data_IF_556930935979
#
_entry.id   IF_556930935979
#
_cell.length_a   1.000
_cell.length_b   1.000
_cell.length_c   1.000
_cell.angle_alpha   90.00
_cell.angle_beta   90.00
_cell.angle_gamma   90.00
#
_symmetry.space_group_name_H-M   'P 1'
#
loop_
_entity.id
_entity.type
_entity.pdbx_description
1 polymer ?
#
# COMPACT_ATOMS: atom_id res chain seq x y z
N UNK A 1 0.60 -12.05 3.01
CA UNK A 1 2.27 -12.51 3.04
C UNK A 1 2.81 -12.74 1.77
N UNK A 2 1.93 -13.21 0.69
CA UNK A 2 2.61 -13.72 -0.48
C UNK A 2 2.84 -12.44 -1.52
N UNK A 3 2.53 -11.55 -1.51
CA UNK A 3 2.32 -10.16 -2.00
C UNK A 3 3.33 -8.99 -1.42
N UNK A 4 3.55 -10.06 -0.16
CA UNK A 4 4.74 -8.44 0.77
C UNK A 4 3.90 -7.34 0.85
N UNK A 5 2.66 -7.27 1.10
CA UNK A 5 1.86 -6.34 1.47
C UNK A 5 1.48 -6.21 2.54
N UNK A 6 1.90 -4.81 3.69
CA UNK A 6 1.98 -4.44 5.14
C UNK A 6 0.54 -3.92 5.60
N UNK A 7 0.10 -3.40 4.50
CA UNK A 7 -1.00 -2.22 4.72
C UNK A 7 -2.24 -2.70 3.20
N UNK A 8 -3.57 -2.81 3.57
CA UNK A 8 -4.31 -2.76 2.97
C UNK A 8 -5.25 -1.15 3.17
N UNK A 9 -6.00 -0.77 2.11
CA UNK A 9 -6.41 0.34 2.27
C UNK A 9 -7.94 0.04 2.01
N UNK A 10 -8.68 -0.83 3.16
CA UNK A 10 -10.11 -1.15 3.73
C UNK A 10 -9.95 -1.86 5.32
N UNK A 11 -10.80 -2.00 5.70
CA UNK A 11 -12.60 -1.80 5.27
C UNK A 11 -13.04 -0.59 5.26
N UNK A 12 -13.90 -0.43 3.70
CA UNK A 12 -15.02 0.76 4.00
C UNK A 12 -15.95 0.64 5.16
N UNK A 13 -15.86 1.69 5.45
CA UNK A 13 -16.77 1.68 7.14
C UNK A 13 -17.76 2.82 6.78
N UNK A 14 -18.00 3.03 5.89
CA UNK A 14 -19.07 4.45 5.91
C UNK A 14 -20.43 4.31 5.49
N UNK A 15 -21.55 4.07 6.69
CA UNK A 15 -23.06 3.49 6.61
C UNK A 15 -23.38 4.15 5.57
N UNK A 16 -24.80 2.96 5.10
CA UNK A 16 -25.04 3.05 3.91
C UNK A 16 -26.83 4.18 4.33
N UNK A 17 -26.45 5.33 3.87
CA UNK A 17 -27.80 6.05 4.36
C UNK A 17 -28.57 6.55 3.13
N UNK A 18 -27.76 6.45 1.85
CA UNK A 18 -28.33 6.43 0.62
C UNK A 18 -28.28 5.46 -0.13
N UNK A 19 -29.47 4.71 -0.23
CA UNK A 19 -29.53 3.15 -1.41
C UNK A 19 -28.55 3.61 -2.93
N UNK A 20 -28.60 4.93 -3.37
CA UNK A 20 -27.80 5.11 -4.34
C UNK A 20 -26.65 5.66 -4.49
N UNK A 21 -26.13 5.55 -3.60
CA UNK A 21 -24.55 6.29 -3.08
C UNK A 21 -23.76 5.16 -3.81
N UNK A 22 -23.12 5.32 -4.64
CA UNK A 22 -21.92 4.73 -5.72
C UNK A 22 -20.81 3.57 -5.18
N UNK A 23 -21.26 3.89 -3.76
CA UNK A 23 -19.77 2.91 -3.25
C UNK A 23 -20.73 2.14 -2.06
N UNK A 24 -21.62 1.80 -1.99
CA UNK A 24 -22.69 1.17 -0.94
C UNK A 24 -22.00 -0.69 -1.05
N UNK A 25 -21.28 -0.77 -2.36
CA UNK A 25 -20.68 -2.36 -2.73
C UNK A 25 -20.07 -2.24 -1.75
N UNK A 26 -18.95 -1.75 -1.57
CA UNK A 26 -17.63 -1.36 -0.44
C UNK A 26 -17.56 -1.47 1.06
N UNK A 27 -19.42 -0.82 1.17
CA UNK A 27 -19.14 -0.69 3.28
C UNK A 27 -20.77 -1.82 2.89
N UNK A 28 -20.57 -2.05 4.23
CA UNK A 28 -20.92 -3.10 4.83
C UNK A 28 -22.83 -2.93 5.28
N UNK A 29 -22.96 -1.84 5.81
CA UNK A 29 -24.45 -1.90 6.17
C UNK A 29 -25.11 0.04 6.66
N UNK A 30 -26.14 0.25 6.84
CA UNK A 30 -26.92 0.97 7.10
C UNK A 30 -26.30 1.04 9.00
N UNK A 31 -26.80 0.01 9.03
CA UNK A 31 -26.54 -0.09 10.97
C UNK A 31 -24.82 -0.11 11.09
N UNK A 32 -24.84 1.02 12.12
CA UNK A 32 -23.36 1.45 12.14
C UNK A 32 -22.63 0.07 13.65
N UNK A 33 -23.57 -0.26 14.69
CA UNK A 33 -23.19 -1.00 14.95
C UNK A 33 -22.57 -2.55 14.55
N UNK A 34 -23.86 -3.20 13.47
CA UNK A 34 -23.14 -4.32 12.67
C UNK A 34 -21.90 -3.92 11.65
N UNK A 35 -21.81 -2.56 11.03
CA UNK A 35 -20.51 -2.16 10.21
C UNK A 35 -19.32 -2.52 11.40
N UNK A 36 -19.25 -1.77 12.18
CA UNK A 36 -18.30 -1.55 13.56
C UNK A 36 -17.69 -3.19 13.62
N UNK A 37 -19.11 -3.75 14.11
CA UNK A 37 -18.37 -4.74 14.71
C UNK A 37 -17.47 -5.91 13.32
N UNK A 38 -18.37 -6.23 12.05
CA UNK A 38 -18.13 -6.80 10.55
C UNK A 38 -16.49 -6.19 10.49
N UNK A 39 -16.03 -4.72 10.21
CA UNK A 39 -15.21 -4.64 9.98
C UNK A 39 -13.90 -5.02 11.28
N UNK A 40 -14.51 -4.79 12.34
CA UNK A 40 -13.25 -5.40 13.36
C UNK A 40 -13.35 -6.97 13.43
N UNK A 41 -14.10 -7.42 13.05
CA UNK A 41 -13.70 -9.25 12.48
C UNK A 41 -13.00 -9.11 11.45
N UNK A 42 -13.18 -8.42 10.21
CA UNK A 42 -12.03 -8.12 9.06
C UNK A 42 -10.40 -7.74 9.59
N UNK A 43 -10.50 -6.79 10.29
CA UNK A 43 -9.31 -6.09 10.97
C UNK A 43 -8.48 -7.48 11.35
N UNK A 44 -9.13 -8.23 12.53
CA UNK A 44 -8.75 -9.10 13.08
C UNK A 44 -8.45 -10.72 12.05
N UNK A 45 -8.37 -10.31 11.09
CA UNK A 45 -8.86 -11.68 9.95
C UNK A 45 -7.32 -10.72 9.53
N UNK A 46 -6.84 -9.67 9.22
CA UNK A 46 -5.74 -8.79 8.66
C UNK A 46 -4.73 -8.63 9.43
N UNK A 47 -5.01 -8.77 10.62
CA UNK A 47 -3.79 -8.53 11.41
C UNK A 47 -3.46 -9.90 11.70
N UNK A 48 -4.04 -11.49 11.90
CA UNK A 48 -3.38 -12.45 11.67
C UNK A 48 -2.89 -13.46 10.78
N UNK A 49 -2.65 -12.22 9.73
CA UNK A 49 -2.24 -12.56 8.22
C UNK A 49 -0.95 -11.99 8.33
N UNK A 50 -0.64 -10.95 9.40
CA UNK A 50 0.63 -9.83 9.27
C UNK A 50 0.15 -8.98 8.51
N UNK A 51 -1.35 -8.45 8.44
CA UNK A 51 -1.59 -7.01 7.54
C UNK A 51 -2.26 -5.68 8.08
N UNK A 52 -1.71 -4.82 7.99
CA UNK A 52 -2.61 -3.78 8.90
C UNK A 52 -3.81 -3.76 7.73
N UNK A 53 -4.94 -3.59 8.04
CA UNK A 53 -6.22 -2.41 7.72
C UNK A 53 -5.98 -1.10 7.63
N UNK A 54 -6.45 -0.32 6.72
CA UNK A 54 -6.87 1.15 6.84
C UNK A 54 -7.95 1.25 6.54
N UNK A 55 -8.82 1.53 7.70
CA UNK A 55 -10.13 2.42 8.08
C UNK A 55 -11.02 3.24 7.31
N UNK A 56 -11.15 3.16 6.31
CA UNK A 56 -12.32 4.31 5.14
C UNK A 56 -13.51 4.21 5.12
N UNK A 57 -13.83 5.78 4.73
CA UNK A 57 -13.37 7.13 4.89
C UNK A 57 -13.58 7.78 6.07
N UNK A 58 -13.06 8.13 6.50
CA UNK A 58 -13.25 8.91 8.16
C UNK A 58 -13.21 10.13 8.23
N UNK A 59 -14.49 10.87 8.08
CA UNK A 59 -15.26 9.87 8.51
C UNK A 59 -17.36 10.84 7.43
N UNK A 60 -17.95 10.03 7.53
CA UNK A 60 -19.75 10.48 7.04
C UNK A 60 -19.14 10.95 5.06
N UNK A 61 -18.21 9.56 4.28
CA UNK A 61 -18.58 9.84 3.05
C UNK A 61 -19.83 8.73 2.61
N UNK A 62 -21.37 9.32 2.44
CA UNK A 62 -22.38 8.77 2.37
C UNK A 62 -22.73 9.08 1.48
N UNK A 63 -22.22 9.97 0.35
CA UNK A 63 -22.40 10.23 -1.23
C UNK A 63 -21.17 10.18 -1.82
N UNK A 64 -21.49 9.59 -3.16
CA UNK A 64 -20.64 10.08 -4.32
C UNK A 64 -20.26 11.17 -4.95
N UNK A 65 -21.74 11.62 -5.40
CA UNK A 65 -22.21 12.88 -6.08
C UNK A 65 -22.05 14.32 -5.21
N UNK A 66 -20.53 14.82 -5.82
CA UNK A 66 -20.05 16.31 -5.25
C UNK A 66 -19.85 15.60 -4.37
N UNK A 67 -18.88 14.63 -3.61
CA UNK A 67 -18.48 13.94 -2.52
C UNK A 67 -17.11 14.83 -2.21
N UNK A 68 -16.24 15.81 -3.05
CA UNK A 68 -15.06 16.97 -2.37
C UNK A 68 -16.02 17.75 -1.63
N UNK A 69 -17.20 18.19 -2.45
CA UNK A 69 -17.04 19.54 -1.85
C UNK A 69 -18.83 19.90 -1.49
N UNK A 70 -19.73 18.71 -1.50
CA UNK A 70 -20.94 18.54 -1.06
C UNK A 70 -20.81 18.89 0.62
N UNK A 71 -21.16 19.94 1.23
CA UNK A 71 -21.20 20.23 2.88
C UNK A 71 -22.07 19.45 3.81
N UNK A 72 -21.77 18.74 4.51
CA UNK A 72 -22.76 17.99 5.33
C UNK A 72 -23.20 18.55 6.30
N UNK A 73 -24.38 19.15 6.74
CA UNK A 73 -24.64 19.82 8.07
C UNK A 73 -25.32 17.81 9.09
N UNK A 74 -24.02 18.01 10.30
CA UNK A 74 -24.79 16.79 10.90
C UNK A 74 -24.12 17.66 12.66
N UNK A 75 -25.41 17.05 13.56
CA UNK A 75 -25.23 17.50 14.85
C UNK A 75 -24.24 16.56 15.30
N UNK A 76 -23.88 17.01 16.71
CA UNK A 76 -22.74 15.89 17.25
C UNK A 76 -23.26 15.23 18.19
N UNK A 77 -24.22 14.84 18.17
CA UNK A 77 -25.15 13.59 18.72
C UNK A 77 -25.35 12.83 17.36
N UNK A 78 -25.50 13.36 16.10
CA UNK A 78 -25.54 12.43 14.70
C UNK A 78 -24.56 11.55 14.13
N UNK A 79 -23.14 12.67 14.83
CA UNK A 79 -21.91 12.76 14.55
C UNK A 79 -21.19 11.51 14.63
N UNK A 80 -21.64 11.66 16.34
CA UNK A 80 -20.93 10.03 17.47
C UNK A 80 -21.81 9.02 17.65
N UNK A 81 -23.12 8.64 17.78
CA UNK A 81 -23.99 7.69 17.90
C UNK A 81 -24.37 7.47 16.49
N UNK A 82 -23.73 7.98 14.70
CA UNK A 82 -24.04 7.36 13.92
C UNK A 82 -22.83 7.14 13.14
N UNK A 83 -22.23 8.28 12.81
CA UNK A 83 -21.34 8.36 11.54
C UNK A 83 -19.37 8.27 12.27
N UNK A 84 -19.39 8.22 13.48
CA UNK A 84 -18.20 8.03 14.03
C UNK A 84 -18.20 6.70 14.64
N UNK A 85 -19.32 6.02 15.16
CA UNK A 85 -19.41 4.88 16.14
C UNK A 85 -18.92 3.46 15.39
N UNK A 86 -19.01 3.38 14.58
CA UNK A 86 -18.74 1.89 13.60
C UNK A 86 -16.81 2.30 13.36
N UNK A 87 -16.81 3.21 13.85
CA UNK A 87 -15.05 3.43 13.70
C UNK A 87 -14.50 3.41 14.68
N UNK A 88 -15.30 3.94 15.76
CA UNK A 88 -15.24 3.72 17.61
C UNK A 88 -14.84 2.26 17.62
N UNK A 89 -15.87 1.21 17.05
CA UNK A 89 -15.99 0.13 17.50
C UNK A 89 -14.70 -0.77 17.35
N UNK A 90 -14.68 -0.65 15.92
CA UNK A 90 -13.60 -0.74 15.00
C UNK A 90 -12.03 -0.95 15.97
N UNK A 91 -11.59 0.36 15.94
CA UNK A 91 -10.42 1.06 16.55
C UNK A 91 -10.33 -0.26 18.12
N UNK A 92 -11.54 0.44 18.71
CA UNK A 92 -11.06 -0.04 19.85
C UNK A 92 -11.37 -1.60 20.55
N UNK A 93 -11.85 -2.39 19.82
CA UNK A 93 -11.55 -3.71 19.52
C UNK A 93 -10.57 -4.44 18.77
N UNK A 94 -9.88 -3.86 18.14
CA UNK A 94 -8.98 -4.66 17.34
C UNK A 94 -7.21 -3.76 17.09
N UNK A 95 -7.45 -2.68 17.93
CA UNK A 95 -6.37 -1.36 17.77
C UNK A 95 -5.50 -1.34 16.61
N UNK A 96 -6.46 -1.33 15.56
CA UNK A 96 -5.47 -0.81 14.25
C UNK A 96 -5.24 0.20 14.02
N UNK A 97 -4.30 0.46 13.31
CA UNK A 97 -3.07 1.31 13.53
C UNK A 97 -3.46 2.25 12.32
N UNK A 98 -4.64 2.18 11.38
CA UNK A 98 -3.93 3.03 9.96
C UNK A 98 -5.61 3.90 9.66
N UNK A 99 -6.17 4.62 9.28
CA UNK A 99 -6.89 5.67 9.18
C UNK A 99 -6.96 6.42 7.82
N UNK A 100 -7.72 6.03 7.11
CA UNK A 100 -7.79 7.28 5.87
C UNK A 100 -9.09 8.31 5.95
N UNK A 101 -8.61 9.46 6.11
CA UNK A 101 -9.86 10.52 6.08
C UNK A 101 -10.60 10.45 4.87
N UNK A 102 -11.77 10.87 4.47
CA UNK A 102 -12.57 11.08 3.45
C UNK A 102 -12.25 12.68 2.66
N UNK A 103 -12.60 12.86 1.34
CA UNK A 103 -13.17 14.10 0.53
C UNK A 103 -13.84 14.81 1.18
N UNK A 104 -15.19 14.56 1.92
CA UNK A 104 -16.12 15.51 2.07
C UNK A 104 -15.50 16.33 3.38
N UNK A 105 -16.35 17.29 3.08
CA UNK A 105 -16.45 18.29 4.62
C UNK A 105 -17.80 17.77 5.34
N UNK A 106 -17.79 18.42 6.47
CA UNK A 106 -18.90 18.85 6.73
C UNK A 106 -18.55 20.02 8.18
N UNK A 107 -19.64 20.51 8.62
CA UNK A 107 -19.98 21.59 9.93
C UNK A 107 -19.34 22.78 9.32
N UNK A 108 -18.37 23.05 8.11
CA UNK A 108 -17.90 23.75 7.63
C UNK A 108 -15.92 23.34 7.17
N UNK A 109 -15.82 22.45 8.08
CA UNK A 109 -14.30 22.06 7.77
C UNK A 109 -13.93 20.37 7.01
N UNK A 110 -12.93 20.24 6.02
CA UNK A 110 -12.48 19.34 5.37
C UNK A 110 -12.05 18.59 6.46
N UNK A 111 -12.64 17.01 6.59
CA UNK A 111 -12.32 16.32 7.21
C UNK A 111 -10.51 15.82 7.36
N UNK A 112 -9.85 16.17 6.17
CA UNK A 112 -8.52 16.25 6.14
C UNK A 112 -7.78 17.07 6.86
N UNK A 113 -8.41 17.88 6.99
CA UNK A 113 -7.37 19.27 8.09
C UNK A 113 -8.18 19.50 9.41
N UNK A 114 -9.49 18.81 9.99
CA UNK A 114 -10.48 18.70 10.83
C UNK A 114 -9.74 18.14 12.17
N UNK A 115 -8.97 19.22 12.96
CA UNK A 115 -7.90 19.43 14.10
C UNK A 115 -9.37 18.27 15.45
N UNK A 116 -10.56 19.17 15.42
CA UNK A 116 -11.26 18.21 16.29
C UNK A 116 -11.44 16.38 16.12
N UNK A 117 -11.74 16.14 14.93
CA UNK A 117 -11.93 14.70 14.31
C UNK A 117 -10.53 13.74 14.43
N UNK A 118 -9.68 14.35 13.89
CA UNK A 118 -8.32 13.41 13.66
C UNK A 118 -7.44 13.90 15.40
N UNK A 119 -7.29 14.76 15.89
CA UNK A 119 -6.59 14.70 17.31
C UNK A 119 -7.80 14.55 18.34
N UNK A 120 -8.57 15.67 18.44
CA UNK A 120 -9.31 15.07 19.70
C UNK A 120 -10.18 14.09 19.84
N UNK A 121 -11.12 13.37 18.90
CA UNK A 121 -11.92 12.29 18.65
C UNK A 121 -11.10 11.09 18.66
N UNK A 122 -10.20 11.18 17.53
CA UNK A 122 -9.81 10.00 16.70
C UNK A 122 -8.37 9.23 18.09
N UNK A 123 -7.99 10.69 18.42
CA UNK A 123 -6.47 10.03 19.43
C UNK A 123 -6.42 10.35 20.45
N UNK A 124 -7.58 11.67 20.99
CA UNK A 124 -7.51 12.08 22.63
C UNK A 124 -8.76 11.17 23.65
N UNK A 125 -9.72 11.03 22.92
CA UNK A 125 -10.63 10.03 23.37
C UNK A 125 -10.79 8.76 23.23
N UNK A 126 -10.18 8.38 21.85
CA UNK A 126 -10.13 6.85 21.29
C UNK A 126 -8.92 6.41 21.87
N UNK A 127 -7.98 6.95 21.86
CA UNK A 127 -6.72 6.51 22.38
C UNK A 127 -5.84 5.94 21.10
N UNK A 128 -6.38 6.26 19.98
CA UNK A 128 -5.74 5.95 18.58
C UNK A 128 -4.11 6.54 18.56
N UNK A 129 -3.55 5.62 18.31
CA UNK A 129 -1.51 5.82 18.03
C UNK A 129 -0.96 4.76 16.97
N UNK A 130 -1.65 5.44 16.01
CA UNK A 130 -1.39 5.32 14.29
C UNK A 130 -1.51 6.36 13.46
N UNK A 131 -0.97 5.95 11.86
CA UNK A 131 -1.23 6.85 11.30
C UNK A 131 -2.71 7.40 10.46
N UNK A 132 -2.58 8.81 10.13
CA UNK A 132 -4.37 9.10 9.57
C UNK A 132 -3.40 9.68 8.00
N UNK A 133 -4.08 9.16 7.14
CA UNK A 133 -3.54 9.50 5.50
C UNK A 133 -5.00 10.21 5.31
N UNK A 134 -4.81 11.09 3.97
CA UNK A 134 -5.87 11.70 3.05
C UNK A 134 -6.51 10.37 2.34
N UNK A 135 -7.38 10.58 1.90
CA UNK A 135 -7.76 10.32 0.14
C UNK A 135 -6.76 10.79 -0.76
N UNK A 136 -6.87 10.41 -1.58
CA UNK A 136 -6.12 10.63 -3.05
C UNK A 136 -6.19 12.17 -3.61
N UNK A 137 -5.62 13.56 -3.26
CA UNK A 137 -5.83 14.74 -3.74
C UNK A 137 -6.46 15.30 -3.08
N UNK A 138 -6.76 14.88 -1.62
CA UNK A 138 -7.91 15.53 -1.01
C UNK A 138 -7.11 16.99 -0.71
N UNK A 139 -8.45 17.72 -0.02
CA UNK A 139 -8.34 19.55 0.11
C UNK A 139 -8.55 19.10 1.64
N UNK A 140 -7.93 20.41 2.20
CA UNK A 140 -8.38 21.21 3.48
C UNK A 140 -8.88 22.26 3.64
N UNK A 141 -8.89 23.11 4.74
CA UNK A 141 -9.06 24.33 5.14
C UNK A 141 -8.82 24.58 6.80
N UNK A 142 -8.42 25.67 7.00
CA UNK A 142 -8.08 26.26 8.04
C UNK A 142 -10.44 26.44 8.43
N UNK A 143 -10.74 27.02 9.11
CA UNK A 143 -12.10 27.53 9.74
C UNK A 143 -12.04 29.26 8.91
N UNK A 144 -13.49 28.99 8.81
CA UNK A 144 -13.95 30.50 7.58
C UNK A 144 -13.08 30.47 5.86
N UNK A 145 -12.05 29.40 5.86
CA UNK A 145 -11.37 29.68 4.75
C UNK A 145 -11.53 28.75 3.48
N UNK A 146 -11.55 28.96 2.62
CA UNK A 146 -11.80 28.33 1.24
C UNK A 146 -10.82 27.38 1.39
N UNK A 147 -11.43 25.51 0.57
CA UNK A 147 -10.52 24.39 0.69
C UNK A 147 -9.37 24.62 -0.33
N UNK A 148 -7.98 24.38 -0.05
CA UNK A 148 -7.08 23.89 -0.70
C UNK A 148 -6.62 22.94 -0.88
N UNK A 149 -5.56 22.22 -2.00
CA UNK A 149 -5.62 20.49 -2.44
C UNK A 149 -3.60 21.11 -1.69
N UNK A 150 -3.30 22.39 -1.64
CA UNK A 150 -2.04 22.66 -0.99
C UNK A 150 -1.80 22.96 0.23
N UNK A 151 -3.19 23.23 0.65
CA UNK A 151 -2.88 23.42 2.41
C UNK A 151 -2.69 22.40 3.54
N UNK A 152 -1.81 21.74 3.18
CA UNK A 152 -1.12 20.38 3.96
C UNK A 152 -1.03 20.77 5.42
N UNK A 153 -0.21 22.46 5.56
CA UNK A 153 -0.05 22.27 7.25
C UNK A 153 -1.43 22.72 8.04
N UNK A 154 -2.71 22.72 7.37
CA UNK A 154 -4.04 22.67 8.19
C UNK A 154 -3.66 20.76 8.45
N UNK A 155 -3.77 19.88 7.81
CA UNK A 155 -3.45 18.79 7.68
C UNK A 155 -2.23 18.57 8.74
N UNK A 156 -1.11 19.12 8.62
CA UNK A 156 -0.32 18.81 9.24
C UNK A 156 -0.63 18.95 11.08
N UNK A 157 -1.28 20.33 11.55
CA UNK A 157 -1.94 20.46 12.79
C UNK A 157 -3.13 19.37 12.95
N UNK A 158 -4.42 19.18 12.03
CA UNK A 158 -5.33 17.89 12.48
C UNK A 158 -4.43 16.92 12.91
N UNK A 159 -3.21 16.24 12.57
CA UNK A 159 -2.28 15.08 12.37
C UNK A 159 -2.87 14.05 11.42
N UNK A 160 -3.10 14.50 10.90
CA UNK A 160 -3.16 13.80 9.12
C UNK A 160 -1.90 13.55 8.69
N UNK A 161 -0.98 12.36 8.55
CA UNK A 161 0.35 12.22 8.57
C UNK A 161 0.80 12.17 7.49
N UNK A 162 0.16 11.32 6.49
CA UNK A 162 0.08 11.19 5.31
C UNK A 162 -0.37 11.69 4.15
N UNK A 163 0.12 12.58 3.05
CA UNK A 163 -0.80 13.07 2.19
C UNK A 163 -0.58 12.37 0.83
N UNK A 164 -1.77 11.74 0.12
CA UNK A 164 -2.31 10.97 -1.25
C UNK A 164 -2.41 12.10 -2.05
N UNK A 165 -2.12 11.97 -3.26
CA UNK A 165 -0.53 11.66 -3.57
C UNK A 165 0.29 12.50 -3.80
N UNK A 166 1.57 12.49 -3.94
CA UNK A 166 2.38 14.05 -4.22
C UNK A 166 3.06 13.70 -5.98
N UNK A 167 2.26 14.16 -6.67
CA UNK A 167 3.01 13.96 -8.34
C UNK A 167 4.40 14.33 -8.53
N UNK A 168 4.63 15.09 -8.12
CA UNK A 168 6.22 15.70 -8.22
C UNK A 168 6.55 16.25 -6.85
N UNK A 169 7.69 14.74 -6.64
CA UNK A 169 8.89 15.03 -5.63
C UNK A 169 9.86 15.90 -5.42
N UNK A 170 10.29 16.26 -6.89
CA UNK A 170 11.37 17.12 -6.83
C UNK A 170 11.11 18.13 -6.72
N UNK A 171 9.70 19.27 -6.88
CA UNK A 171 9.71 19.82 -7.10
C UNK A 171 9.18 20.61 -5.72
N UNK A 172 9.94 21.20 -4.56
CA UNK A 172 9.74 21.43 -2.97
C UNK A 172 8.51 22.68 -2.76
N UNK A 173 8.47 23.32 -4.29
CA UNK A 173 7.35 24.60 -3.81
C UNK A 173 6.21 24.39 -4.75
N UNK A 174 5.84 23.54 -5.89
CA UNK A 174 4.82 23.44 -6.22
C UNK A 174 3.32 22.60 -5.63
N UNK A 175 3.75 21.98 -4.68
CA UNK A 175 2.55 21.08 -3.48
C UNK A 175 2.39 21.34 -2.58
N UNK A 176 2.68 22.34 -1.85
CA UNK A 176 2.02 22.31 -0.86
C UNK A 176 2.39 23.73 0.03
N UNK A 177 1.78 24.10 1.29
CA UNK A 177 1.64 25.44 2.21
C UNK A 177 3.08 25.18 3.24
N UNK A 178 3.51 24.19 3.45
CA UNK A 178 3.93 23.92 5.03
C UNK A 178 5.28 24.56 5.39
N UNK A 179 6.38 24.89 4.23
CA UNK A 179 7.21 25.81 4.82
C UNK A 179 6.88 27.01 4.81
N UNK A 180 6.43 27.34 4.22
CA UNK A 180 5.26 28.85 4.18
C UNK A 180 4.75 29.45 5.43
N UNK A 181 3.70 28.60 5.80
CA UNK A 181 3.18 28.60 6.96
C UNK A 181 4.13 28.36 8.36
N UNK A 182 5.27 27.36 8.18
CA UNK A 182 6.08 27.32 9.06
C UNK A 182 7.07 28.45 9.28
N UNK A 183 7.77 29.14 8.27
CA UNK A 183 7.97 30.34 8.85
C UNK A 183 7.44 31.63 8.90
N UNK A 184 6.04 31.76 8.80
CA UNK A 184 5.26 33.12 9.32
C UNK A 184 4.56 31.88 11.02
N UNK A 185 5.20 30.83 11.45
CA UNK A 185 4.45 30.39 12.68
C UNK A 185 3.32 29.75 13.14
N UNK A 186 2.91 29.78 11.83
CA UNK A 186 1.10 29.02 11.67
C UNK A 186 1.24 27.39 11.92
N UNK A 187 2.37 26.82 11.92
CA UNK A 187 2.92 25.53 12.35
C UNK A 187 3.86 25.71 13.15
N UNK A 188 4.43 24.49 13.96
CA UNK A 188 5.72 24.52 14.61
C UNK A 188 6.81 23.02 14.66
N UNK A 189 7.84 23.10 14.78
CA UNK A 189 8.00 22.77 14.27
C UNK A 189 8.17 20.81 15.21
N UNK A 190 7.20 21.19 16.38
CA UNK A 190 6.81 19.96 17.37
C UNK A 190 5.27 19.64 16.75
N UNK A 191 5.00 19.80 16.23
CA UNK A 191 3.86 19.60 14.74
C UNK A 191 4.36 18.62 14.22
N UNK A 192 5.18 19.49 12.76
CA UNK A 192 6.00 18.32 12.47
C UNK A 192 6.51 16.78 12.88
N UNK A 193 7.31 17.13 13.88
CA UNK A 193 7.84 16.11 14.77
C UNK A 193 6.89 14.97 15.01
N UNK A 194 5.55 15.55 15.30
CA UNK A 194 4.72 14.34 15.89
C UNK A 194 3.92 14.26 14.53
N UNK A 195 4.01 14.55 14.12
CA UNK A 195 3.31 13.97 12.25
C UNK A 195 4.74 12.68 12.02
N UNK A 196 5.53 13.10 11.84
CA UNK A 196 6.91 12.39 11.71
C UNK A 196 7.06 10.93 12.63
N UNK A 197 6.33 11.45 13.81
CA UNK A 197 6.93 10.27 14.59
C UNK A 197 5.78 9.27 15.25
N UNK A 198 4.40 10.07 14.38
CA UNK A 198 3.27 8.39 14.17
C UNK A 198 3.58 8.10 12.87
N UNK A 199 3.95 8.73 11.80
CA UNK A 199 4.58 7.54 10.53
C UNK A 199 5.60 6.53 10.86
N UNK A 200 6.65 7.00 12.09
CA UNK A 200 7.78 5.87 12.30
C UNK A 200 7.00 4.85 13.10
N UNK A 201 6.20 5.29 14.52
CA UNK A 201 5.72 4.19 14.89
C UNK A 201 4.91 3.48 13.94
N UNK A 202 4.43 3.54 13.12
CA UNK A 202 3.39 2.84 11.91
C UNK A 202 4.62 1.98 11.51
N UNK A 203 5.36 2.03 10.36
CA UNK A 203 6.32 1.84 9.83
C UNK A 203 7.19 0.93 10.93
N UNK A 204 7.51 0.71 12.19
CA UNK A 204 8.37 0.01 13.16
C UNK A 204 7.38 -1.32 13.55
N UNK A 205 5.73 -0.93 13.49
CA UNK A 205 4.82 -1.85 13.78
C UNK A 205 5.08 -3.26 12.30
N UNK A 206 5.13 -2.22 10.99
CA UNK A 206 4.96 -3.43 10.09
C UNK A 206 5.83 -4.77 9.98
N UNK A 207 5.44 -5.42 9.64
CA UNK A 207 5.95 -6.67 9.09
C UNK A 207 7.68 -6.54 8.54
N UNK A 208 7.13 -6.22 7.62
CA UNK A 208 8.53 -6.14 6.53
C UNK A 208 9.74 -5.39 7.96
N UNK A 209 9.47 -4.33 8.73
CA UNK A 209 10.10 -3.55 9.47
C UNK A 209 10.86 -4.85 10.59
N UNK A 210 9.77 -5.80 11.21
CA UNK A 210 10.24 -6.44 12.27
C UNK A 210 10.43 -7.67 12.22
N UNK A 211 10.65 -7.96 10.14
CA UNK A 211 11.40 -8.51 9.83
C UNK A 211 13.11 -8.41 9.60
N UNK A 212 12.85 -7.05 9.35
CA UNK A 212 14.39 -6.52 9.06
C UNK A 212 15.01 -6.15 10.73
N UNK A 213 14.31 -5.98 11.51
CA UNK A 213 14.92 -6.04 12.71
C UNK A 213 15.31 -7.56 13.24
N UNK A 214 14.81 -8.67 13.18
CA UNK A 214 15.43 -9.67 13.64
C UNK A 214 14.37 -10.26 14.83
N UNK A 215 13.23 -8.97 14.49
CA UNK A 215 12.34 -9.94 15.79
C UNK A 215 11.61 -10.58 14.90
N UNK A 216 11.24 -10.76 14.22
CA UNK A 216 10.44 -11.96 13.29
C UNK A 216 11.20 -13.10 12.17
N UNK A 217 11.59 -14.01 12.38
CA UNK A 217 12.09 -14.70 11.79
C UNK A 217 11.49 -15.48 10.23
N UNK A 218 11.62 -14.71 9.09
CA UNK A 218 11.19 -14.87 8.03
C UNK A 218 11.01 -16.21 7.24
N UNK A 219 11.94 -16.93 7.86
CA UNK A 219 11.99 -18.36 7.38
C UNK A 219 10.51 -19.35 8.46
N UNK A 220 10.97 -19.03 9.18
CA UNK A 220 9.26 -19.23 10.02
C UNK A 220 8.11 -18.75 9.50
N UNK A 221 7.91 -17.58 9.41
CA UNK A 221 6.47 -16.63 9.41
C UNK A 221 6.13 -17.08 8.02
N UNK A 222 7.27 -16.79 7.43
CA UNK A 222 6.61 -16.93 5.54
C UNK A 222 7.53 -18.02 5.19
N UNK A 223 7.62 -18.43 5.01
CA UNK A 223 8.52 -20.06 4.37
C UNK A 223 8.54 -19.68 3.00
N UNK A 224 7.69 -19.75 2.47
CA UNK A 224 7.31 -19.13 1.03
C UNK A 224 8.48 -18.27 0.54
N UNK A 225 8.44 -17.44 1.10
CA UNK A 225 9.72 -15.82 1.16
C UNK A 225 10.88 -16.22 1.71
N UNK A 226 11.03 -17.65 2.11
CA UNK A 226 12.89 -17.75 2.32
C UNK A 226 13.32 -17.34 1.31
N UNK A 227 14.19 -16.71 1.34
CA UNK A 227 15.70 -16.46 -0.02
C UNK A 227 16.15 -17.13 -0.21
N UNK A 228 16.68 -17.87 0.93
CA UNK A 228 17.70 -19.55 1.00
C UNK A 228 16.62 -20.47 0.28
N UNK A 229 15.69 -21.04 0.38
CA UNK A 229 15.17 -21.66 -0.34
C UNK A 229 15.75 -22.28 -2.05
N UNK A 230 16.52 -23.55 -2.11
CA UNK A 230 16.41 -23.89 -3.30
C UNK A 230 16.07 -25.59 -3.46
N UNK A 231 14.90 -25.52 -4.28
CA UNK A 231 14.93 -26.61 -4.89
C UNK A 231 16.34 -27.65 -4.69
N UNK A 232 15.41 -29.01 -4.48
CA UNK A 232 16.11 -30.09 -4.42
C UNK A 232 17.32 -30.45 -5.78
N UNK A 233 18.28 -30.84 -6.13
CA UNK A 233 19.15 -30.89 -7.00
C UNK A 233 19.89 -29.89 -7.67
N UNK A 234 20.50 -30.23 -8.87
CA UNK A 234 21.31 -29.75 -9.53
C UNK A 234 20.39 -28.22 -10.49
N UNK A 235 20.74 -27.13 -10.70
CA UNK A 235 19.72 -26.38 -11.43
C UNK A 235 20.48 -26.27 -12.19
N UNK A 236 19.74 -25.83 -13.80
CA UNK A 236 20.04 -25.52 -15.44
C UNK A 236 20.92 -24.19 -14.91
N UNK A 237 22.22 -24.54 -15.70
CA UNK A 237 22.90 -23.13 -15.34
C UNK A 237 22.91 -22.13 -17.09
N UNK A 238 22.98 -21.30 -17.32
CA UNK A 238 22.31 -20.85 -18.12
C UNK A 238 23.11 -19.80 -18.66
N UNK A 239 24.58 -19.86 -19.39
CA UNK A 239 25.93 -18.87 -19.53
C UNK A 239 25.10 -17.97 -20.91
N UNK A 240 25.96 -16.80 -19.90
CA UNK A 240 25.43 -15.49 -20.79
C UNK A 240 26.25 -15.59 -21.95
N UNK A 241 25.45 -14.81 -22.90
CA UNK A 241 26.05 -14.43 -24.18
C UNK A 241 26.38 -12.78 -24.39
N UNK A 242 27.94 -12.50 -23.77
CA UNK A 242 28.12 -11.18 -23.55
C UNK A 242 27.17 -10.50 -22.56
N UNK A 243 26.25 -9.35 -22.66
CA UNK A 243 25.51 -9.03 -21.96
C UNK A 243 24.19 -9.47 -21.57
N UNK A 244 23.98 -10.29 -22.24
CA UNK A 244 22.49 -10.85 -22.73
C UNK A 244 22.47 -12.52 -22.16
N UNK A 245 21.07 -12.94 -21.41
CA UNK A 245 20.75 -13.93 -20.84
C UNK A 245 19.01 -14.24 -21.33
N UNK A 246 19.08 -14.99 -21.89
CA UNK A 246 17.80 -15.89 -21.99
C UNK A 246 17.02 -16.84 -21.95
N UNK A 247 16.21 -16.77 -21.31
CA UNK A 247 15.17 -18.13 -20.72
C UNK A 247 14.18 -18.66 -21.96
N UNK A 248 14.01 -18.83 -22.29
CA UNK A 248 12.65 -19.33 -23.56
C UNK A 248 11.77 -19.88 -22.68
N UNK A 249 10.38 -19.82 -23.50
CA UNK A 249 8.91 -20.94 -22.52
C UNK A 249 9.57 -22.00 -22.20
N UNK A 250 10.53 -22.90 -23.27
CA UNK A 250 10.62 -24.30 -22.90
C UNK A 250 11.24 -24.74 -21.81
N UNK A 251 12.50 -23.73 -21.95
CA UNK A 251 13.63 -23.58 -20.41
C UNK A 251 12.94 -23.22 -19.51
N UNK A 252 11.85 -22.36 -19.50
CA UNK A 252 11.44 -21.79 -18.57
C UNK A 252 9.74 -22.93 -17.52
N UNK A 253 9.23 -23.91 -18.23
CA UNK A 253 8.71 -24.92 -18.14
C UNK A 253 9.42 -25.75 -17.17
N UNK A 254 11.23 -26.15 -17.66
CA UNK A 254 12.13 -27.27 -17.24
C UNK A 254 11.98 -26.72 -16.44
N UNK A 255 12.18 -25.16 -15.71
CA UNK A 255 13.16 -25.11 -14.13
C UNK A 255 11.63 -24.31 -13.36
N UNK A 256 10.61 -25.00 -13.92
CA UNK A 256 9.57 -24.53 -13.30
C UNK A 256 9.07 -25.40 -11.98
N UNK A 257 9.05 -24.78 -11.07
CA UNK A 257 8.21 -25.21 -9.25
C UNK A 257 6.95 -24.60 -8.99
N UNK A 258 6.64 -25.11 -7.69
CA UNK A 258 4.85 -24.61 -7.38
C UNK A 258 5.02 -22.96 -7.37
N UNK A 259 6.24 -22.68 -6.67
CA UNK A 259 6.16 -20.83 -6.55
C UNK A 259 7.14 -19.98 -7.26
N UNK A 260 7.41 -20.57 -8.15
CA UNK A 260 8.26 -19.67 -9.90
C UNK A 260 9.56 -20.70 -10.36
N UNK A 261 10.40 -20.09 -11.15
CA UNK A 261 11.64 -20.04 -12.03
C UNK A 261 12.97 -20.07 -10.97
N UNK A 262 13.44 -21.20 -11.06
CA UNK A 262 14.62 -20.99 -10.43
C UNK A 262 15.76 -21.43 -11.34
N UNK A 263 17.54 -20.84 -11.55
CA UNK A 263 18.04 -21.29 -12.30
C UNK A 263 19.12 -20.42 -11.95
N UNK A 264 20.45 -21.22 -12.67
CA UNK A 264 21.69 -19.92 -12.27
C UNK A 264 22.18 -19.00 -13.52
N UNK A 265 22.82 -18.50 -13.32
CA UNK A 265 23.51 -17.78 -15.08
C UNK A 265 24.70 -17.71 -14.45
N UNK A 266 25.63 -18.20 -15.71
CA UNK A 266 26.80 -17.77 -15.68
C UNK A 266 27.46 -17.03 -16.11
N UNK A 267 28.99 -16.88 -16.36
CA UNK A 267 29.90 -16.04 -17.31
C UNK A 267 28.74 -14.68 -17.65
N UNK A 268 28.66 -14.13 -16.24
CA UNK A 268 28.35 -12.40 -16.39
C UNK A 268 29.39 -11.51 -16.47
N UNK A 269 29.29 -10.18 -16.59
CA UNK A 269 29.87 -9.01 -16.88
C UNK A 269 29.63 -8.03 -15.17
N UNK A 270 30.53 -7.80 -14.42
CA UNK A 270 30.00 -6.80 -13.73
C UNK A 270 29.21 -5.26 -14.37
N UNK A 271 28.39 -5.12 -13.77
CA UNK A 271 27.62 -3.84 -14.37
C UNK A 271 26.29 -4.11 -13.71
N UNK A 272 25.10 -3.01 -14.31
CA UNK A 272 24.07 -2.95 -13.82
C UNK A 272 22.93 -3.87 -14.77
N UNK A 273 21.90 -4.50 -14.36
CA UNK A 273 21.30 -5.42 -15.17
C UNK A 273 19.79 -4.71 -14.89
N UNK A 274 19.01 -5.43 -15.42
CA UNK A 274 17.35 -5.50 -15.98
C UNK A 274 17.06 -6.35 -16.47
N UNK A 275 15.84 -7.00 -15.98
CA UNK A 275 14.77 -8.50 -15.87
C UNK A 275 13.97 -7.74 -17.09
N UNK A 276 13.74 -8.39 -18.14
CA UNK A 276 12.55 -7.94 -18.89
C UNK A 276 11.51 -9.77 -18.87
N UNK A 277 10.63 -9.34 -18.70
CA UNK A 277 9.41 -10.74 -18.24
C UNK A 277 8.38 -10.54 -19.32
N UNK A 278 8.21 -11.93 -20.14
CA UNK A 278 7.16 -11.71 -20.83
C UNK A 278 5.80 -12.84 -20.26
N UNK A 279 4.77 -12.61 -20.12
CA UNK A 279 3.58 -13.84 -19.62
C UNK A 279 2.67 -13.53 -20.84
N UNK A 280 2.00 -15.05 -20.53
CA UNK A 280 0.44 -14.88 -20.82
C UNK A 280 -0.23 -15.77 -20.09
N UNK A 281 -1.36 -14.99 -19.75
CA UNK A 281 -1.92 -15.19 -18.66
C UNK A 281 -3.71 -15.42 -18.80
N UNK A 282 -4.62 -16.68 -18.43
CA UNK A 282 -5.39 -16.88 -18.41
C UNK A 282 -6.58 -16.20 -17.69
N UNK A 283 -5.97 -15.34 -17.05
CA UNK A 283 -7.12 -14.22 -16.14
C UNK A 283 -7.47 -13.17 -16.77
N UNK A 284 -8.11 -12.42 -16.22
CA UNK A 284 -8.79 -10.99 -16.61
C UNK A 284 -8.13 -9.91 -16.04
N UNK A 285 -8.08 -8.43 -16.83
CA UNK A 285 -7.87 -7.55 -16.73
C UNK A 285 -7.64 -6.73 -15.44
N UNK A 286 -8.45 -7.10 -14.62
CA UNK A 286 -8.60 -7.12 -13.25
C UNK A 286 -7.43 -7.85 -12.29
N UNK A 287 -7.18 -8.85 -12.87
CA UNK A 287 -6.66 -9.40 -11.63
C UNK A 287 -5.14 -9.21 -11.94
N UNK A 288 -4.64 -8.77 -10.79
CA UNK A 288 -3.05 -8.13 -10.68
C UNK A 288 -2.40 -9.87 -10.24
N UNK A 289 -1.15 -9.68 -11.47
CA UNK A 289 -0.20 -10.59 -11.19
C UNK A 289 1.24 -10.43 -10.63
N UNK A 290 2.25 -10.17 -9.57
CA UNK A 290 2.59 -9.83 -9.11
C UNK A 290 3.87 -11.17 -9.53
N UNK A 291 5.37 -10.32 -9.52
CA UNK A 291 6.51 -11.51 -10.28
C UNK A 291 7.26 -10.75 -9.86
N UNK A 292 7.87 -11.17 -8.78
CA UNK A 292 9.01 -11.20 -7.95
C UNK A 292 10.50 -11.89 -8.52
N UNK A 293 11.66 -10.67 -8.44
CA UNK A 293 13.03 -11.36 -9.03
C UNK A 293 14.01 -11.32 -7.35
N UNK A 294 14.85 -12.49 -7.54
CA UNK A 294 15.78 -12.47 -6.50
C UNK A 294 17.51 -12.68 -7.71
N UNK A 295 18.17 -12.17 -7.00
CA UNK A 295 19.53 -13.10 -7.51
C UNK A 295 20.12 -13.12 -6.22
N UNK A 296 20.90 -14.36 -5.77
CA UNK A 296 22.01 -14.75 -4.81
C UNK A 296 20.87 -14.74 -3.22
N UNK A 297 19.65 -14.70 -3.31
CA UNK A 297 18.38 -14.68 -2.55
C UNK A 297 18.48 -13.15 -2.39
N UNK A 298 19.09 -12.58 -2.66
CA UNK A 298 18.51 -10.59 -2.91
C UNK A 298 17.22 -10.25 -3.26
N UNK A 299 16.64 -9.94 -2.86
CA UNK A 299 15.60 -9.12 -3.33
C UNK A 299 15.91 -8.12 -4.26
N UNK A 300 15.21 -7.90 -5.79
CA UNK A 300 15.25 -7.36 -6.25
C UNK A 300 14.32 -6.40 -7.05
N UNK A 301 13.31 -6.92 -6.64
CA UNK A 301 12.03 -6.07 -7.35
C UNK A 301 10.70 -6.45 -7.47
N UNK A 302 9.59 -6.07 -7.83
CA UNK A 302 8.32 -7.09 -8.20
C UNK A 302 8.08 -6.01 -9.22
N UNK A 303 7.50 -6.74 -10.19
CA UNK A 303 6.75 -5.97 -11.52
C UNK A 303 5.48 -6.91 -11.40
N UNK A 304 4.36 -5.95 -11.35
CA UNK A 304 3.03 -6.36 -11.80
C UNK A 304 2.44 -6.43 -12.72
N UNK A 305 2.30 -7.08 -13.07
CA UNK A 305 1.03 -7.50 -14.35
C UNK A 305 -0.42 -7.48 -14.04
N UNK A 306 -1.28 -7.16 -14.90
CA UNK A 306 -2.32 -7.24 -15.41
C UNK A 306 -2.61 -8.49 -16.19
N UNK A 307 -4.02 -9.28 -15.53
CA UNK A 307 -4.63 -10.29 -16.22
C UNK A 307 -4.44 -9.97 -18.05
N UNK A 308 -3.92 -11.15 -18.47
CA UNK A 308 -3.13 -10.80 -19.89
C UNK A 308 -5.01 -10.96 -21.24
N UNK A 309 -5.64 -11.94 -20.70
CA UNK A 309 -6.92 -12.71 -21.20
C UNK A 309 -6.76 -13.31 -22.15
N UNK A 310 -5.42 -14.04 -22.37
CA UNK A 310 -5.06 -15.11 -23.05
C UNK A 310 -3.61 -14.57 -24.46
N UNK A 311 -3.27 -12.69 -24.03
CA UNK A 311 -2.61 -12.40 -24.98
C UNK A 311 -1.38 -12.65 -24.32
N UNK A 312 -0.27 -12.23 -24.81
CA UNK A 312 1.18 -11.81 -24.21
C UNK A 312 1.44 -10.13 -23.90
N UNK A 313 2.19 -10.33 -22.76
CA UNK A 313 2.17 -9.20 -22.14
C UNK A 313 3.97 -8.95 -21.43
N UNK A 314 4.56 -7.92 -21.65
CA UNK A 314 5.65 -7.87 -21.50
C UNK A 314 6.22 -6.64 -20.30
N UNK A 315 6.82 -6.88 -19.44
CA UNK A 315 7.27 -5.65 -18.83
C UNK A 315 8.70 -5.91 -18.37
N UNK A 316 9.55 -4.75 -17.98
CA UNK A 316 10.93 -4.55 -17.93
C UNK A 316 11.23 -4.24 -15.94
N UNK A 317 11.98 -4.71 -15.82
CA UNK A 317 12.17 -4.04 -13.97
C UNK A 317 13.50 -4.25 -14.01
N UNK A 318 14.35 -2.77 -13.29
CA UNK A 318 15.84 -2.80 -12.95
C UNK A 318 15.95 -3.50 -11.96
N UNK A 319 17.09 -4.69 -12.02
CA UNK A 319 17.53 -5.73 -10.55
C UNK A 319 18.81 -5.13 -10.34
N UNK A 320 19.37 -4.26 -10.56
CA UNK A 320 20.52 -3.20 -9.97
C UNK A 320 22.23 -4.01 -10.47
N UNK A 321 23.05 -3.89 -9.63
CA UNK A 321 24.10 -4.52 -9.81
C UNK A 321 24.45 -5.83 -9.53
N UNK A 322 25.10 -6.25 -10.80
CA UNK A 322 25.61 -7.74 -10.81
C UNK A 322 27.08 -7.75 -10.92
N UNK A 323 27.89 -8.63 -10.17
CA UNK A 323 29.24 -9.00 -10.25
C UNK A 323 29.93 -10.23 -11.64
N UNK A 324 30.48 -10.23 -11.69
CA UNK A 324 31.25 -11.69 -12.72
C UNK A 324 31.27 -12.62 -12.12
N UNK A 325 30.99 -13.42 -12.91
CA UNK A 325 30.64 -15.27 -12.50
C UNK A 325 29.29 -15.53 -12.83
N UNK A 326 29.32 -16.78 -11.78
CA UNK A 326 27.80 -17.15 -11.31
C UNK A 326 27.07 -16.42 -10.42
N UNK A 327 25.51 -16.17 -10.47
CA UNK A 327 24.29 -15.79 -10.03
C UNK A 327 23.04 -17.35 -9.83
N UNK A 328 22.46 -17.13 -8.43
CA UNK A 328 21.37 -17.98 -8.68
C UNK A 328 20.36 -16.95 -8.98
N UNK A 329 19.20 -17.36 -9.88
CA UNK A 329 18.45 -16.42 -10.14
C UNK A 329 16.97 -17.19 -9.71
N UNK A 330 16.13 -16.54 -9.03
CA UNK A 330 14.83 -16.93 -8.57
C UNK A 330 13.65 -16.01 -9.25
N UNK A 331 12.87 -16.68 -10.00
CA UNK A 331 11.85 -15.41 -10.61
C UNK A 331 10.20 -16.20 -10.00
N UNK A 332 9.96 -15.56 -8.25
CA UNK A 332 8.44 -16.06 -7.77
C UNK A 332 7.84 -15.35 -8.20
N UNK A 333 6.68 -16.72 -8.81
CA UNK A 333 5.43 -16.08 -8.90
C UNK A 333 4.26 -17.35 -8.63
N UNK A 334 3.11 -17.50 -8.48
CA UNK A 334 2.03 -18.42 -8.53
C UNK A 334 1.98 -18.65 -10.34
N UNK A 335 2.11 -20.08 -10.56
CA UNK A 335 2.72 -20.64 -12.18
C UNK A 335 0.47 -20.24 -12.26
N UNK A 336 -0.47 -20.70 -11.40
CA UNK A 336 -1.51 -20.88 -11.75
C UNK A 336 -2.38 -20.27 -12.95
N UNK A 337 -2.31 -20.79 -14.27
CA UNK A 337 -3.19 -19.69 -14.90
C UNK A 337 -2.53 -18.65 -15.88
N UNK A 338 -0.67 -19.14 -15.53
CA UNK A 338 -0.18 -18.20 -15.76
C UNK A 338 1.35 -18.72 -16.40
N UNK A 339 1.34 -18.78 -17.99
CA UNK A 339 2.63 -18.97 -18.81
C UNK A 339 3.26 -18.45 -18.97
N UNK A 340 4.72 -18.59 -18.27
CA UNK A 340 5.88 -17.38 -18.72
C UNK A 340 6.60 -17.85 -20.13
N UNK A 341 6.58 -17.39 -20.91
CA UNK A 341 7.07 -17.19 -22.45
C UNK A 341 8.35 -16.60 -22.49
N UNK A 342 8.74 -15.95 -22.31
CA UNK A 342 10.19 -15.30 -21.57
C UNK A 342 10.54 -14.56 -20.68
N UNK A 343 12.23 -15.06 -19.92
CA UNK A 343 13.06 -14.14 -18.94
C UNK A 343 14.25 -13.61 -20.05
N UNK A 344 14.32 -12.47 -20.15
CA UNK A 344 15.44 -11.81 -20.75
C UNK A 344 16.31 -11.14 -19.11
N UNK A 345 17.11 -11.12 -19.06
CA UNK A 345 18.65 -10.68 -18.20
C UNK A 345 19.57 -9.90 -18.57
N UNK A 346 19.31 -8.83 -19.03
CA UNK A 346 20.75 -7.66 -19.57
C UNK A 346 20.91 -7.15 -19.39
N UNK A 347 22.31 -6.41 -19.33
CA UNK A 347 23.03 -5.67 -19.05
C UNK A 347 22.57 -4.59 -19.41
N UNK A 348 22.57 -3.25 -18.65
CA UNK A 348 22.11 -2.21 -18.72
C UNK A 348 23.36 -0.83 -19.71
N UNK A 349 23.54 -0.42 -20.61
CA UNK A 349 24.52 0.17 -21.40
C UNK A 349 24.75 1.86 -20.55
#
# INVERSE_FOLDING_TARGET
KYNRIDTILGPGMNIHRHPLNGRNYEYISEDTILTGKICAAELKGLHRAGVEGTIKHFCANNQEFRRADAMGVISERALREIYLKCFEIAIKETGCSSVMTTYGPFNGLWTSGNYDLCTTVLRKEWGFDGIVMTDWWAVANWEGEKQDRKNRAAMVQAQNDIFMVCPDTENENAIDNIKAQYTIGNITRGQLQRNARNVLKFALRSLAMQIKLGKIDLAEYAPEWDTSFRPDGELEIIIAKGSHIEVSAELAEKVLYDDGIYFNIADTMAGDYSAVINITSQHNEYTQIPISVFIDNDYRGTITFQGTNGKEDENEISIGKLGEGEHYVRVAYRPHGITMNKIVIKKND
#
